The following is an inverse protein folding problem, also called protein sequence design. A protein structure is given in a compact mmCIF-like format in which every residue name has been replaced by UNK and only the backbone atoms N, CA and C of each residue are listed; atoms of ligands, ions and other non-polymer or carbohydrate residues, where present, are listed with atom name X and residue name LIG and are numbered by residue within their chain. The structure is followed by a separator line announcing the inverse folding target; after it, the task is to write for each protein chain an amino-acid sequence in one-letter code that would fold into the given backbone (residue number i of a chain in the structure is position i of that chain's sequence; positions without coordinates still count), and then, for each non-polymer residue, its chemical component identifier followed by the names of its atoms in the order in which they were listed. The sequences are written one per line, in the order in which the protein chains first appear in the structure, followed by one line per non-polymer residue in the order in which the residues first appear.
data_IF_526841971780
#
_entry.id   IF_526841971780
#
_cell.length_a   1.000
_cell.length_b   1.000
_cell.length_c   1.000
_cell.angle_alpha   90.00
_cell.angle_beta   90.00
_cell.angle_gamma   90.00
#
_symmetry.space_group_name_H-M   'P 1'
#
loop_
_entity.id
_entity.type
_entity.pdbx_description
1 polymer ?
#
# COMPACT_ATOMS: atom_id res chain seq x y z
N UNK A 1 -14.48 -44.93 -3.98
CA UNK A 1 -13.84 -44.18 -5.66
C UNK A 1 -14.47 -42.86 -5.53
N UNK A 2 -14.26 -41.95 -5.21
CA UNK A 2 -14.39 -40.66 -5.38
C UNK A 2 -15.80 -39.83 -5.04
N UNK A 3 -15.82 -39.33 -3.96
CA UNK A 3 -15.75 -37.58 -3.35
C UNK A 3 -17.12 -36.95 -4.13
N UNK A 4 -17.49 -36.22 -3.69
CA UNK A 4 -18.15 -35.02 -4.10
C UNK A 4 -18.35 -34.30 -2.84
N UNK A 5 -17.49 -33.14 -2.44
CA UNK A 5 -17.55 -32.51 -1.06
C UNK A 5 -18.48 -31.26 -1.28
N UNK A 6 -19.48 -31.04 -0.47
CA UNK A 6 -19.62 -29.61 -0.44
C UNK A 6 -18.76 -28.33 -0.48
N UNK A 7 -18.45 -27.38 -1.52
CA UNK A 7 -18.08 -26.74 -1.87
C UNK A 7 -18.53 -25.27 -0.82
N UNK A 8 -17.96 -25.06 0.36
CA UNK A 8 -18.08 -24.00 1.34
C UNK A 8 -17.48 -22.60 0.51
N UNK A 9 -18.24 -21.78 -0.06
CA UNK A 9 -18.10 -20.38 -0.49
C UNK A 9 -17.63 -19.49 0.84
N UNK A 10 -15.99 -19.50 0.66
CA UNK A 10 -15.09 -18.88 1.53
C UNK A 10 -15.28 -17.16 1.22
N UNK A 11 -15.97 -16.65 1.51
CA UNK A 11 -15.75 -14.98 1.58
C UNK A 11 -14.44 -14.18 1.82
N UNK A 12 -13.66 -14.48 1.62
CA UNK A 12 -12.51 -14.09 1.63
C UNK A 12 -12.43 -12.68 1.04
N UNK A 13 -12.74 -12.07 2.41
CA UNK A 13 -12.69 -10.35 2.63
C UNK A 13 -11.82 -10.61 3.62
N UNK A 14 -10.75 -10.19 3.42
CA UNK A 14 -9.62 -9.97 4.29
C UNK A 14 -9.70 -8.39 4.80
N UNK A 15 -10.49 -8.36 5.52
CA UNK A 15 -10.24 -7.03 6.50
C UNK A 15 -9.13 -7.22 6.98
N UNK A 16 -8.28 -5.60 7.20
CA UNK A 16 -6.93 -5.09 7.73
C UNK A 16 -6.57 -6.52 8.74
N UNK A 17 -5.89 -7.22 9.13
CA UNK A 17 -6.21 -8.51 10.32
C UNK A 17 -6.16 -8.07 11.94
N UNK A 18 -7.05 -8.47 12.55
CA UNK A 18 -6.89 -7.91 13.86
C UNK A 18 -6.54 -6.96 14.31
N UNK A 19 -5.55 -7.01 14.48
CA UNK A 19 -4.16 -6.49 15.12
C UNK A 19 -3.59 -5.50 14.84
N UNK A 20 -3.79 -5.18 13.15
CA UNK A 20 -4.21 -3.63 12.53
C UNK A 20 -4.78 -3.38 12.68
N UNK A 21 -5.96 -3.49 12.99
CA UNK A 21 -7.18 -2.71 12.86
C UNK A 21 -7.14 -1.97 14.15
N UNK A 22 -6.75 -2.98 14.95
CA UNK A 22 -6.68 -2.81 16.94
C UNK A 22 -5.29 -1.55 16.65
N UNK A 23 -4.67 -1.63 15.52
CA UNK A 23 -3.54 -0.76 15.99
C UNK A 23 -3.77 0.37 15.07
N UNK A 24 -4.47 0.87 14.29
CA UNK A 24 -4.49 1.55 13.26
C UNK A 24 -5.72 3.08 13.98
N UNK A 25 -6.41 2.36 14.86
CA UNK A 25 -7.78 3.06 15.50
C UNK A 25 -8.35 3.18 14.08
N UNK A 26 -9.42 4.56 14.78
CA UNK A 26 -10.49 4.67 13.78
C UNK A 26 -10.55 5.65 12.93
N UNK A 27 -9.75 5.96 12.57
CA UNK A 27 -10.04 7.14 11.49
C UNK A 27 -10.67 6.90 10.00
N UNK A 28 -11.47 7.88 9.71
CA UNK A 28 -12.77 7.30 8.27
C UNK A 28 -11.51 6.67 7.27
N UNK A 29 -10.23 7.33 7.09
CA UNK A 29 -9.04 6.83 5.64
C UNK A 29 -8.87 5.52 6.28
N UNK A 30 -8.26 4.94 7.45
CA UNK A 30 -8.20 4.45 7.87
C UNK A 30 -8.98 2.63 7.20
N UNK A 31 -9.95 3.25 7.66
CA UNK A 31 -11.21 2.29 8.17
C UNK A 31 -11.98 1.89 6.72
N UNK A 32 -10.95 2.81 5.38
CA UNK A 32 -11.35 2.13 4.03
C UNK A 32 -10.29 1.48 3.21
N UNK A 33 -9.34 0.94 3.87
CA UNK A 33 -8.49 -0.11 3.50
C UNK A 33 -8.42 -0.93 3.99
N UNK A 34 -8.55 -1.91 2.44
CA UNK A 34 -9.00 -3.18 2.81
C UNK A 34 -7.81 -4.20 1.83
N UNK A 35 -7.21 -5.56 2.47
CA UNK A 35 -6.07 -6.03 1.69
C UNK A 35 -7.00 -7.50 1.06
N UNK A 36 -6.65 -7.55 -0.31
CA UNK A 36 -7.58 -8.27 -1.08
C UNK A 36 -6.58 -9.77 -1.40
N UNK A 37 -7.19 -10.73 -1.48
CA UNK A 37 -6.42 -11.74 -2.31
C UNK A 37 -6.54 -11.60 -3.48
N UNK A 38 -5.86 -12.45 -4.51
CA UNK A 38 -5.83 -12.62 -5.99
C UNK A 38 -7.38 -13.49 -6.64
N UNK A 39 -7.54 -13.02 -7.65
CA UNK A 39 -7.99 -14.00 -8.11
C UNK A 39 -8.07 -13.58 -9.78
N UNK A 40 -7.44 -15.09 -10.81
CA UNK A 40 -8.00 -14.67 -12.27
C UNK A 40 -6.58 -15.20 -13.20
N UNK A 41 -6.64 -15.90 -13.83
CA UNK A 41 -5.93 -16.64 -14.82
C UNK A 41 -6.17 -16.14 -16.31
N UNK A 42 -4.92 -15.84 -16.83
CA UNK A 42 -5.10 -15.88 -18.17
C UNK A 42 -4.96 -14.59 -19.12
N UNK A 43 -4.48 -13.27 -18.42
CA UNK A 43 -3.80 -11.98 -18.33
C UNK A 43 -2.89 -11.48 -17.72
N UNK A 44 -1.56 -10.98 -18.30
CA UNK A 44 -0.76 -10.87 -18.08
C UNK A 44 -1.14 -10.22 -16.89
N UNK A 45 -0.49 -10.30 -15.68
CA UNK A 45 -1.06 -9.62 -13.96
C UNK A 45 -0.88 -8.19 -14.04
N UNK A 46 -1.55 -7.01 -13.62
CA UNK A 46 -1.52 -5.47 -13.56
C UNK A 46 0.14 -5.85 -12.68
N UNK A 47 0.71 -4.20 -12.98
CA UNK A 47 1.81 -4.27 -12.56
C UNK A 47 1.77 -3.43 -10.88
N UNK A 48 1.98 -4.36 -9.80
CA UNK A 48 1.90 -3.97 -8.45
C UNK A 48 2.92 -3.02 -8.03
N UNK A 49 2.38 -1.66 -7.65
CA UNK A 49 2.70 -0.84 -7.17
C UNK A 49 3.32 -0.38 -5.73
N UNK A 50 4.15 -0.26 -5.57
CA UNK A 50 4.40 -0.05 -3.68
C UNK A 50 3.89 1.06 -3.16
N UNK A 51 3.16 1.50 -2.73
CA UNK A 51 2.40 2.50 -1.95
C UNK A 51 3.50 2.64 -1.07
N UNK A 52 4.11 2.54 -0.03
CA UNK A 52 5.24 2.73 0.48
C UNK A 52 6.49 2.57 -0.24
N UNK A 53 7.22 3.42 -0.56
CA UNK A 53 8.77 3.23 -1.06
C UNK A 53 9.49 2.67 -0.29
N UNK A 54 9.68 1.32 -1.34
CA UNK A 54 10.91 0.42 -0.57
C UNK A 54 12.07 0.38 -0.76
N UNK A 55 12.25 1.48 -1.23
CA UNK A 55 13.84 1.99 -0.89
C UNK A 55 13.75 2.99 0.14
N UNK A 56 13.03 3.25 0.59
CA UNK A 56 12.97 3.87 2.06
C UNK A 56 12.25 2.88 3.15
N UNK A 57 12.29 1.67 2.87
CA UNK A 57 12.18 0.37 3.70
C UNK A 57 12.45 0.36 5.08
N UNK A 58 13.70 0.77 5.36
CA UNK A 58 14.97 0.91 6.72
C UNK A 58 13.76 2.03 7.64
N UNK A 59 13.67 2.99 6.90
CA UNK A 59 12.64 4.02 7.27
C UNK A 59 11.51 3.74 7.69
N UNK A 60 10.73 2.88 7.20
CA UNK A 60 9.57 2.71 7.65
C UNK A 60 9.62 1.31 8.64
N UNK A 61 10.57 0.70 8.45
CA UNK A 61 10.91 -0.80 9.44
C UNK A 61 11.43 -0.05 11.11
N UNK A 62 12.11 1.02 10.97
CA UNK A 62 12.57 1.83 12.16
C UNK A 62 10.80 2.57 13.19
N UNK A 63 10.34 2.60 12.14
CA UNK A 63 8.45 3.26 12.62
C UNK A 63 7.50 2.10 12.45
N UNK A 64 8.30 1.11 12.69
CA UNK A 64 7.16 -0.19 13.16
C UNK A 64 6.04 -0.75 11.98
N UNK A 65 7.14 -0.82 10.83
CA UNK A 65 6.50 -1.50 9.58
C UNK A 65 7.00 -2.78 9.12
N UNK A 66 7.11 -3.76 10.32
CA UNK A 66 7.76 -4.85 9.87
C UNK A 66 6.52 -6.26 10.18
N UNK A 67 7.13 -7.26 9.82
CA UNK A 67 6.08 -8.80 9.78
C UNK A 67 4.41 -8.38 9.36
N UNK A 68 3.35 -8.18 10.08
CA UNK A 68 2.22 -8.52 9.34
C UNK A 68 2.21 -6.97 9.30
N UNK A 69 2.93 -6.02 9.33
CA UNK A 69 2.55 -4.20 8.68
C UNK A 69 3.69 -4.15 8.28
N UNK A 70 4.22 -5.15 7.14
CA UNK A 70 5.74 -4.87 6.45
C UNK A 70 4.69 -4.03 5.26
N UNK A 71 5.73 -3.31 4.62
CA UNK A 71 5.46 -1.86 3.08
C UNK A 71 5.18 -3.40 2.56
N UNK A 72 5.36 -4.69 2.15
CA UNK A 72 5.09 -5.01 1.02
C UNK A 72 4.01 -5.82 1.27
N UNK A 73 3.08 -5.32 2.07
CA UNK A 73 1.67 -6.14 1.92
C UNK A 73 0.63 -5.07 1.41
N UNK A 74 1.62 -3.65 1.61
CA UNK A 74 0.63 -2.39 0.97
C UNK A 74 0.58 -1.74 -0.49
N UNK A 75 0.75 -3.03 -1.61
CA UNK A 75 0.61 -2.54 -2.98
C UNK A 75 0.02 -2.50 -3.46
N UNK A 76 -0.92 -2.03 -4.39
CA UNK A 76 -2.41 -1.86 -5.43
C UNK A 76 -1.79 -2.22 -6.50
N UNK A 77 -2.63 -2.82 -7.11
CA UNK A 77 -2.87 -3.79 -8.40
C UNK A 77 -3.25 -2.22 -9.16
N UNK A 78 -2.41 -1.90 -10.45
CA UNK A 78 -2.87 -0.43 -11.44
C UNK A 78 -2.68 -0.77 -12.87
N UNK A 79 -3.29 -0.32 -13.40
CA UNK A 79 -3.17 -0.05 -14.58
C UNK A 79 -1.59 0.41 -15.19
N UNK A 80 -1.13 -0.57 -16.49
CA UNK A 80 0.30 0.32 -16.81
C UNK A 80 0.92 1.98 -17.00
N UNK A 81 -0.43 2.41 -17.75
CA UNK A 81 -0.19 4.03 -17.84
C UNK A 81 -0.03 4.44 -16.65
N UNK A 82 -0.96 4.34 -15.12
CA UNK A 82 -0.98 5.17 -13.95
C UNK A 82 0.15 4.98 -13.77
N UNK A 83 0.61 3.28 -13.05
CA UNK A 83 1.82 2.80 -12.51
C UNK A 83 3.13 3.45 -13.11
N UNK A 84 3.08 4.04 -14.40
CA UNK A 84 4.48 4.62 -14.96
C UNK A 84 4.07 6.06 -14.65
N UNK A 85 2.73 6.48 -14.55
CA UNK A 85 2.40 8.17 -14.34
C UNK A 85 3.33 8.36 -13.02
N UNK A 86 2.37 7.51 -12.05
CA UNK A 86 3.12 7.63 -10.55
C UNK A 86 4.90 7.89 -10.32
N UNK A 87 5.34 7.23 -11.28
CA UNK A 87 6.85 7.43 -11.00
C UNK A 87 7.65 8.29 -12.12
N UNK A 88 6.92 8.98 -12.97
CA UNK A 88 7.29 10.10 -13.61
C UNK A 88 7.07 9.38 -14.70
N UNK A 89 6.80 8.45 -15.42
CA UNK A 89 6.88 7.92 -17.00
C UNK A 89 7.48 6.76 -17.18
N UNK A 90 7.46 6.64 -18.05
CA UNK A 90 7.72 5.19 -18.95
C UNK A 90 9.20 4.81 -18.27
N UNK A 91 10.48 5.84 -17.79
CA UNK A 91 11.89 5.28 -17.56
C UNK A 91 11.44 5.64 -15.56
N UNK A 92 11.02 4.56 -14.87
CA UNK A 92 11.07 5.01 -13.63
C UNK A 92 11.98 5.76 -13.11
N UNK A 93 13.42 5.40 -13.52
CA UNK A 93 14.45 5.75 -12.83
C UNK A 93 14.73 6.94 -12.95
N UNK A 94 14.54 8.00 -14.38
CA UNK A 94 14.74 8.87 -15.02
C UNK A 94 13.67 9.62 -13.88
N UNK A 95 12.21 8.92 -13.86
CA UNK A 95 10.87 9.95 -13.15
C UNK A 95 11.19 10.00 -11.71
N UNK A 96 12.33 9.37 -11.17
CA UNK A 96 12.84 9.48 -9.83
C UNK A 96 13.02 11.35 -9.59
N UNK A 97 13.26 11.67 -11.00
CA UNK A 97 13.70 13.34 -10.55
C UNK A 97 13.04 14.14 -10.90
N UNK A 98 11.57 13.91 -11.22
CA UNK A 98 10.69 14.70 -11.51
C UNK A 98 9.58 15.02 -9.99
N UNK A 99 9.74 16.40 -9.88
CA UNK A 99 8.99 16.69 -8.71
C UNK A 99 7.70 16.30 -8.14
N UNK A 100 6.44 15.86 -9.19
CA UNK A 100 5.48 15.06 -9.04
C UNK A 100 5.58 13.96 -8.37
N UNK A 101 6.50 13.21 -8.28
CA UNK A 101 6.96 11.64 -8.38
C UNK A 101 6.06 11.04 -7.03
N UNK A 102 5.27 10.23 -6.85
CA UNK A 102 5.19 9.26 -5.75
C UNK A 102 5.58 8.81 -4.56
N UNK A 103 6.96 8.40 -4.83
CA UNK A 103 7.88 8.43 -3.74
C UNK A 103 8.08 9.51 -3.14
N UNK A 104 8.99 10.33 -3.69
CA UNK A 104 9.33 11.40 -3.78
C UNK A 104 8.43 12.62 -2.58
N UNK A 105 6.96 12.80 -3.22
CA UNK A 105 5.99 13.28 -2.51
C UNK A 105 5.65 12.68 -1.34
N UNK A 106 5.51 11.44 -0.92
CA UNK A 106 4.89 10.86 -0.16
C UNK A 106 5.93 10.91 0.92
N UNK A 107 7.53 10.72 0.93
CA UNK A 107 8.36 11.20 1.79
C UNK A 107 8.68 12.11 2.33
N UNK A 108 8.63 13.62 1.64
CA UNK A 108 8.20 14.94 1.47
C UNK A 108 7.24 14.76 2.72
N UNK A 109 5.83 15.04 2.45
CA UNK A 109 5.00 15.15 3.23
C UNK A 109 5.20 14.12 4.79
N UNK A 110 5.71 12.99 4.75
CA UNK A 110 6.19 12.12 5.85
C UNK A 110 7.27 12.88 6.66
N UNK A 111 8.36 13.50 5.81
CA UNK A 111 9.15 13.83 7.20
C UNK A 111 8.89 15.65 7.51
N UNK A 112 8.10 16.30 6.41
CA UNK A 112 7.34 17.40 6.76
C UNK A 112 6.34 17.35 8.19
N UNK A 113 5.92 16.27 8.38
CA UNK A 113 4.84 15.68 9.73
C UNK A 113 5.69 15.45 10.87
N UNK A 114 6.77 14.55 10.53
CA UNK A 114 7.78 14.23 11.20
C UNK A 114 8.15 16.06 12.24
N UNK A 115 8.64 16.54 11.13
CA UNK A 115 9.33 18.30 11.87
C UNK A 115 8.60 19.06 12.30
N UNK A 116 7.29 18.75 11.89
CA UNK A 116 6.23 20.01 12.33
C UNK A 116 5.74 19.45 13.76
N UNK A 117 5.34 17.95 13.78
CA UNK A 117 5.11 17.27 15.43
C UNK A 117 6.05 17.07 16.04
N UNK A 118 7.51 17.78 15.78
CA UNK A 118 8.52 17.58 16.45
C UNK A 118 9.25 16.01 17.13
N UNK A 119 8.47 15.04 16.67
CA UNK A 119 8.96 13.58 16.78
C UNK A 119 8.65 12.58 15.99
N UNK A 120 8.90 11.52 15.99
CA UNK A 120 8.78 10.45 15.05
C UNK A 120 7.16 10.30 15.46
N UNK A 121 6.31 9.37 13.76
CA UNK A 121 5.44 9.26 13.93
C UNK A 121 4.90 8.28 14.14
N UNK A 122 3.99 8.28 14.66
CA UNK A 122 3.40 6.79 14.78
C UNK A 122 2.97 6.19 13.21
N UNK A 123 2.92 5.07 13.41
CA UNK A 123 2.55 3.88 12.17
C UNK A 123 1.01 4.77 11.93
N UNK A 124 0.12 5.04 12.51
CA UNK A 124 -1.23 5.11 12.13
C UNK A 124 -1.03 6.59 11.77
N UNK A 125 -0.14 7.59 12.01
CA UNK A 125 0.16 8.91 11.38
C UNK A 125 0.22 8.55 10.14
N UNK A 126 1.22 8.05 10.35
CA UNK A 126 2.05 7.27 8.63
C UNK A 126 1.15 6.98 7.77
N UNK A 127 -0.29 5.96 8.34
CA UNK A 127 -1.20 5.58 7.13
C UNK A 127 -2.44 6.41 6.83
N UNK A 128 -2.50 7.72 8.02
CA UNK A 128 -3.20 8.59 7.36
C UNK A 128 -2.68 9.21 6.54
N UNK A 129 -1.61 10.13 6.69
CA UNK A 129 -0.67 10.68 5.65
C UNK A 129 -0.59 10.18 4.09
N UNK A 130 -0.54 8.51 4.15
CA UNK A 130 -0.18 8.11 2.85
C UNK A 130 -1.58 8.05 2.59
N UNK A 131 -2.75 7.31 3.11
CA UNK A 131 -4.02 7.72 2.26
C UNK A 131 -4.84 8.72 2.22
N UNK A 132 -4.43 9.97 2.60
CA UNK A 132 -4.75 11.38 1.98
C UNK A 132 -3.87 11.41 0.47
N UNK A 133 -2.47 11.08 0.98
CA UNK A 133 -1.58 11.13 -0.38
C UNK A 133 -2.37 10.42 -1.40
N UNK A 134 -3.00 8.66 -1.16
CA UNK A 134 -3.38 8.30 -2.26
C UNK A 134 -4.69 8.19 -2.66
N UNK A 135 -5.54 9.38 -2.18
CA UNK A 135 -7.01 10.03 -2.46
C UNK A 135 -6.45 11.16 -3.23
N UNK A 136 -5.51 12.03 -3.40
CA UNK A 136 -4.98 12.87 -3.99
C UNK A 136 -4.00 12.59 -4.95
N UNK A 137 -3.66 11.51 -5.10
CA UNK A 137 -3.30 10.48 -6.54
C UNK A 137 -4.18 9.77 -7.36
N UNK A 138 -5.30 9.28 -6.25
CA UNK A 138 -6.46 8.42 -7.25
C UNK A 138 -5.68 7.46 -7.16
N UNK A 139 -5.09 6.85 -5.91
CA UNK A 139 -4.76 5.70 -6.23
C UNK A 139 -5.93 4.76 -4.68
N UNK A 140 -5.89 3.43 -5.50
CA UNK A 140 -6.87 2.76 -4.92
C UNK A 140 -6.34 2.44 -3.55
N UNK A 141 -7.46 2.27 -2.48
CA UNK A 141 -7.01 1.51 -1.16
C UNK A 141 -7.41 0.15 -1.12
N UNK A 142 -7.26 -0.66 -1.92
CA UNK A 142 -7.27 -2.22 -2.27
C UNK A 142 -6.02 -2.34 -2.15
N UNK A 143 -5.67 -2.93 -1.08
CA UNK A 143 -4.24 -3.58 -1.05
C UNK A 143 -4.29 -4.55 -1.35
N UNK A 144 -2.81 -5.11 -2.29
CA UNK A 144 -2.50 -6.21 -2.52
C UNK A 144 -1.20 -7.20 -2.13
N UNK A 145 -0.70 -8.37 -2.03
CA UNK A 145 0.87 -8.32 -1.52
C UNK A 145 1.56 -7.52 -2.90
N UNK A 146 2.83 -7.21 -2.51
CA UNK A 146 3.31 -6.81 -3.39
C UNK A 146 4.49 -7.97 -4.33
N UNK A 147 4.98 -9.23 -3.82
CA UNK A 147 5.07 -10.18 -4.49
C UNK A 147 4.04 -10.91 -4.98
N UNK A 148 4.13 -11.49 -6.13
CA UNK A 148 3.46 -12.47 -6.52
C UNK A 148 3.95 -13.94 -5.81
N UNK A 149 3.21 -15.01 -5.80
CA UNK A 149 3.40 -16.12 -4.88
C UNK A 149 4.88 -16.44 -4.82
#
# INVERSE_FOLDING_TARGET
RIQAGHVMMARGHDDLPRGVRDALGDAPEVRAMRVTGKTGAGMAEPPRHHVMPKEFREWFETRGFTGKMSIERFCVALQQATHQALHGGGNWKLGRRWPGEWNRMLMKALYEAEAEAGRILTRNEILNIVAENMGDYKIPMNFVRCRGR
#
